data_IF_857129965686
#
_entry.id   IF_857129965686
#
_cell.length_a   1.000
_cell.length_b   1.000
_cell.length_c   1.000
_cell.angle_alpha   90.00
_cell.angle_beta   90.00
_cell.angle_gamma   90.00
#
_symmetry.space_group_name_H-M   'P 1'
#
loop_
_entity.id
_entity.type
_entity.pdbx_description
1 polymer ?
#
# COMPACT_ATOMS: atom_id res chain seq x y z
N UNK A 1 -23.40 -3.92 0.83
CA UNK A 1 -22.51 -2.83 -0.23
C UNK A 1 -22.96 -3.30 -1.53
N UNK A 2 -22.78 -2.26 -2.41
CA UNK A 2 -23.05 -2.15 -3.71
C UNK A 2 -22.05 -3.52 -4.58
N UNK A 3 -21.75 -4.07 -5.19
CA UNK A 3 -20.78 -5.07 -5.88
C UNK A 3 -19.56 -3.46 -6.46
N UNK A 4 -20.37 -2.76 -6.61
CA UNK A 4 -19.39 -2.16 -7.62
C UNK A 4 -18.54 -1.18 -6.62
N UNK A 5 -19.26 -0.98 -5.45
CA UNK A 5 -18.63 -0.03 -4.01
C UNK A 5 -17.40 -1.28 -3.67
N UNK A 6 -16.73 -2.83 -3.74
CA UNK A 6 -16.34 -3.42 -3.04
C UNK A 6 -15.27 -3.10 -4.05
N UNK A 7 -15.26 -3.39 -5.49
CA UNK A 7 -14.12 -3.40 -6.87
C UNK A 7 -13.63 -1.69 -6.64
N UNK A 8 -14.42 -0.71 -6.31
CA UNK A 8 -13.62 0.41 -6.10
C UNK A 8 -12.83 0.75 -4.38
N UNK A 9 -13.02 0.07 -3.89
CA UNK A 9 -12.17 0.40 -2.67
C UNK A 9 -11.00 -1.19 -2.91
N UNK A 10 -11.15 -1.95 -2.96
CA UNK A 10 -10.02 -2.97 -3.73
C UNK A 10 -8.98 -2.58 -4.51
N UNK A 11 -10.04 -1.65 -5.55
CA UNK A 11 -8.98 -1.13 -6.53
C UNK A 11 -7.91 -0.25 -5.82
N UNK A 12 -8.94 1.04 -4.99
CA UNK A 12 -8.12 2.63 -4.26
C UNK A 12 -6.77 1.26 -3.25
N UNK A 13 -7.52 0.29 -2.72
CA UNK A 13 -6.06 -0.07 -1.63
C UNK A 13 -4.81 -0.67 -3.05
N UNK A 14 -5.40 -1.34 -3.76
CA UNK A 14 -3.92 -1.73 -4.72
C UNK A 14 -3.23 -0.68 -5.08
N UNK A 15 -3.54 0.53 -5.49
CA UNK A 15 -2.99 1.24 -6.34
C UNK A 15 -2.59 2.43 -5.29
N UNK A 16 -3.00 2.49 -3.92
CA UNK A 16 -2.33 3.25 -3.04
C UNK A 16 -0.82 3.04 -2.84
N UNK A 17 -0.30 2.07 -2.97
CA UNK A 17 1.10 1.39 -2.61
C UNK A 17 2.59 2.40 -4.01
N UNK A 18 1.59 2.04 -5.21
CA UNK A 18 2.15 2.89 -6.80
C UNK A 18 2.22 4.54 -6.18
N UNK A 19 0.92 4.89 -5.55
CA UNK A 19 0.99 6.27 -5.61
C UNK A 19 2.10 6.86 -4.66
N UNK A 20 1.89 6.10 -3.37
CA UNK A 20 3.29 6.71 -2.33
C UNK A 20 4.68 6.56 -3.09
N UNK A 21 5.18 5.78 -3.47
CA UNK A 21 5.80 5.30 -4.43
C UNK A 21 6.48 6.69 -5.96
N UNK A 22 5.49 6.65 -6.29
CA UNK A 22 5.92 7.66 -7.46
C UNK A 22 5.60 9.57 -7.17
N UNK A 23 5.24 9.65 -5.58
CA UNK A 23 5.56 10.84 -5.47
C UNK A 23 7.43 10.79 -4.74
N UNK A 24 8.24 10.78 -5.76
CA UNK A 24 9.47 10.26 -5.65
C UNK A 24 10.22 11.71 -4.71
N UNK A 25 9.75 13.11 -4.72
CA UNK A 25 10.44 14.11 -3.63
C UNK A 25 9.77 13.97 -2.40
N UNK A 26 9.15 12.67 -2.33
CA UNK A 26 8.52 12.57 -0.83
C UNK A 26 9.25 11.56 0.28
N UNK A 27 10.76 10.80 -0.53
CA UNK A 27 11.18 9.78 0.03
C UNK A 27 12.89 9.90 -0.45
N UNK A 28 12.93 10.83 -1.50
CA UNK A 28 14.53 10.80 -2.10
C UNK A 28 15.06 11.89 -0.88
N UNK A 29 15.52 11.42 0.14
CA UNK A 29 16.26 12.31 1.04
C UNK A 29 17.01 11.72 1.78
N UNK A 30 18.47 11.66 2.16
CA UNK A 30 19.14 10.94 3.06
C UNK A 30 19.01 11.37 4.55
N UNK A 31 17.96 12.39 5.01
CA UNK A 31 17.59 12.16 6.81
C UNK A 31 16.23 12.36 6.72
N UNK A 32 15.52 11.88 7.79
CA UNK A 32 16.34 11.28 9.01
C UNK A 32 16.65 10.39 8.83
N UNK A 33 18.20 9.53 9.37
CA UNK A 33 18.50 8.53 9.45
C UNK A 33 18.71 7.47 10.64
N UNK A 34 18.19 6.21 10.16
CA UNK A 34 17.85 5.38 11.64
C UNK A 34 18.73 4.32 11.50
N UNK A 35 19.59 4.41 12.43
CA UNK A 35 21.03 3.73 12.67
C UNK A 35 21.95 3.90 11.56
N UNK A 36 22.37 4.71 10.86
CA UNK A 36 23.09 4.93 9.71
C UNK A 36 22.47 5.03 8.21
N UNK A 37 21.02 4.43 8.32
CA UNK A 37 20.15 3.84 7.26
C UNK A 37 19.33 5.24 6.99
N UNK A 38 19.48 5.25 5.52
CA UNK A 38 19.04 6.78 5.05
C UNK A 38 16.95 6.57 4.98
N UNK A 39 16.75 7.76 4.94
CA UNK A 39 15.63 7.42 4.82
C UNK A 39 14.51 7.27 3.77
N UNK A 40 15.39 7.13 2.53
CA UNK A 40 15.17 6.37 0.83
C UNK A 40 14.96 4.97 1.25
N UNK A 41 15.66 4.40 2.20
CA UNK A 41 15.98 2.95 2.23
C UNK A 41 15.16 2.67 3.27
N UNK A 42 14.95 2.98 4.83
CA UNK A 42 14.00 2.41 5.78
C UNK A 42 12.37 3.07 4.90
N UNK A 43 12.26 4.26 4.20
CA UNK A 43 10.91 4.44 3.74
C UNK A 43 10.52 3.30 2.69
N UNK A 44 11.49 2.63 2.14
CA UNK A 44 11.26 1.38 1.22
C UNK A 44 10.75 0.39 1.38
N UNK A 45 11.23 0.22 2.80
CA UNK A 45 11.20 -0.92 3.74
C UNK A 45 9.70 -0.57 4.54
N UNK A 46 9.64 0.33 4.77
CA UNK A 46 8.21 0.80 5.47
C UNK A 46 7.42 0.21 4.37
N UNK A 47 7.02 0.64 3.49
CA UNK A 47 6.16 0.42 2.38
C UNK A 47 6.08 -0.60 1.56
N UNK A 48 7.06 -1.74 1.78
CA UNK A 48 6.78 -3.11 1.33
C UNK A 48 6.10 -3.36 2.49
N UNK A 49 5.93 -3.18 4.17
CA UNK A 49 5.45 -3.96 5.06
C UNK A 49 3.92 -3.33 4.59
N UNK A 50 3.76 -1.96 4.38
CA UNK A 50 2.32 -1.48 4.15
C UNK A 50 1.80 -1.87 2.44
N UNK A 51 2.81 -2.14 2.09
CA UNK A 51 1.42 -2.92 0.22
C UNK A 51 1.45 -3.97 0.61
N UNK A 52 2.28 -5.01 1.44
CA UNK A 52 1.98 -6.02 2.22
C UNK A 52 0.58 -6.42 2.54
N UNK A 53 -0.04 -5.21 3.87
CA UNK A 53 -1.03 -5.44 4.46
C UNK A 53 -2.31 -4.61 3.47
N UNK A 54 -1.88 -3.90 2.66
CA UNK A 54 -2.74 -3.53 1.93
C UNK A 54 -3.28 -4.79 0.49
N UNK A 55 -2.61 -5.34 0.24
CA UNK A 55 -2.77 -6.17 -0.51
C UNK A 55 -3.14 -7.64 -0.29
N UNK A 56 -3.08 -8.02 1.66
CA UNK A 56 -3.55 -9.36 2.21
C UNK A 56 -4.94 -8.61 2.39
N UNK A 57 -5.65 -7.36 2.89
CA UNK A 57 -6.39 -6.66 3.42
C UNK A 57 -7.61 -6.90 1.85
N UNK A 58 -6.91 -6.13 0.72
CA UNK A 58 -7.48 -6.30 -0.54
C UNK A 58 -8.01 -7.59 -0.99
N UNK A 59 -7.05 -8.80 -0.69
CA UNK A 59 -7.52 -10.11 -1.42
C UNK A 59 -8.54 -10.73 -0.03
N UNK A 60 -8.63 -10.01 0.91
CA UNK A 60 -9.22 -10.57 1.76
C UNK A 60 -10.85 -10.19 1.66
N UNK A 61 -11.07 -8.89 1.96
CA UNK A 61 -12.09 -8.77 1.37
C UNK A 61 -12.44 -9.05 0.07
N UNK A 62 -11.68 -9.38 -0.85
CA UNK A 62 -12.02 -9.50 -2.37
C UNK A 62 -12.67 -11.12 -1.85
N UNK A 63 -12.23 -12.18 -1.46
CA UNK A 63 -12.70 -13.39 -1.03
C UNK A 63 -14.06 -13.21 -0.75
N UNK A 64 -14.06 -12.61 0.25
CA UNK A 64 -15.62 -12.63 1.08
C UNK A 64 -16.70 -11.72 0.15
N UNK A 65 -16.27 -11.54 -0.81
CA UNK A 65 -17.02 -10.74 -1.62
C UNK A 65 -17.44 -11.94 -2.72
N UNK A 66 -16.93 -12.64 -3.19
CA UNK A 66 -17.35 -14.23 -3.60
C UNK A 66 -18.01 -15.09 -3.35
N UNK A 67 -17.39 -15.45 -2.33
CA UNK A 67 -18.26 -16.36 -1.10
C UNK A 67 -19.90 -15.92 -0.43
N UNK A 68 -20.02 -14.82 -0.79
CA UNK A 68 -21.77 -14.07 -0.90
C UNK A 68 -22.29 -13.61 -2.21
N UNK A 69 -22.36 -14.02 -3.08
CA UNK A 69 -22.70 -13.85 -4.23
C UNK A 69 -23.21 -15.27 -4.91
#
# INVERSE_FOLDING_TARGET
MKKTSLVILVSVLTLLPFVGLLIVPSYSKTYPEIGGLPFFYWYQILWLFLAAILFVSASLIWNRTEEGD
#
